data_IF_439892209933
#
_entry.id   IF_439892209933
#
_cell.length_a   1.000
_cell.length_b   1.000
_cell.length_c   1.000
_cell.angle_alpha   90.00
_cell.angle_beta   90.00
_cell.angle_gamma   90.00
#
_symmetry.space_group_name_H-M   'P 1'
#
loop_
_entity.id
_entity.type
_entity.pdbx_description
1 polymer ?
#
# COMPACT_ATOMS: atom_id res chain seq x y z
N UNK A 1 -8.49 -17.66 18.19
CA UNK A 1 -7.77 -17.33 16.63
C UNK A 1 -9.11 -17.31 15.96
N UNK A 2 -9.25 -16.40 15.60
CA UNK A 2 -9.91 -15.96 14.31
C UNK A 2 -9.70 -16.56 13.11
N UNK A 3 -10.65 -17.32 12.21
CA UNK A 3 -10.53 -18.42 10.55
C UNK A 3 -11.11 -17.21 10.14
N UNK A 4 -11.00 -17.47 9.05
CA UNK A 4 -11.82 -16.98 7.41
C UNK A 4 -12.91 -18.36 7.69
N UNK A 5 -14.04 -17.91 7.50
CA UNK A 5 -15.43 -18.37 6.78
C UNK A 5 -16.15 -18.23 6.04
N UNK A 6 -17.00 -19.26 5.61
CA UNK A 6 -17.61 -18.73 4.43
C UNK A 6 -18.92 -17.47 4.89
N UNK A 7 -18.83 -16.93 3.75
CA UNK A 7 -19.89 -15.40 3.64
C UNK A 7 -21.45 -15.71 4.93
N UNK A 8 -21.88 -16.75 4.30
CA UNK A 8 -22.87 -17.07 5.03
C UNK A 8 -22.83 -17.64 6.67
N UNK A 9 -21.68 -17.85 6.91
CA UNK A 9 -21.10 -18.07 8.40
C UNK A 9 -20.60 -16.77 8.85
N UNK A 10 -20.08 -15.94 8.44
CA UNK A 10 -19.59 -14.73 8.87
C UNK A 10 -21.00 -13.67 9.10
N UNK A 11 -22.34 -13.72 8.12
CA UNK A 11 -23.34 -13.02 8.43
C UNK A 11 -23.66 -13.41 10.23
N UNK A 12 -24.22 -14.87 9.99
CA UNK A 12 -24.43 -15.76 10.98
C UNK A 12 -23.49 -15.45 12.51
N UNK A 13 -22.33 -15.27 12.68
CA UNK A 13 -21.81 -14.56 13.46
C UNK A 13 -21.85 -13.00 13.72
N UNK A 14 -21.75 -12.38 12.84
CA UNK A 14 -22.11 -11.25 12.86
C UNK A 14 -23.66 -10.41 13.32
N UNK A 15 -24.99 -11.13 13.14
CA UNK A 15 -25.60 -10.87 13.56
C UNK A 15 -25.86 -11.09 15.01
N UNK A 16 -25.23 -12.48 15.69
CA UNK A 16 -25.24 -12.65 17.12
C UNK A 16 -24.31 -11.46 18.06
N UNK A 17 -23.71 -10.72 16.82
CA UNK A 17 -22.31 -9.64 17.57
C UNK A 17 -23.24 -8.32 17.92
N UNK A 18 -22.82 -7.46 18.71
CA UNK A 18 -23.15 -6.30 18.76
C UNK A 18 -22.47 -5.33 19.67
N UNK A 19 -21.99 -4.82 18.91
CA UNK A 19 -20.28 -3.52 18.67
C UNK A 19 -21.04 -2.07 19.14
N UNK A 20 -20.46 -1.63 20.37
CA UNK A 20 -20.38 0.02 20.92
C UNK A 20 -20.35 0.82 19.61
N UNK A 21 -19.45 0.64 18.91
CA UNK A 21 -19.23 1.72 17.67
C UNK A 21 -19.30 1.17 16.45
N UNK A 22 -19.04 1.95 15.48
CA UNK A 22 -19.15 1.20 13.85
C UNK A 22 -17.91 0.30 13.64
N UNK A 23 -17.98 -1.13 13.56
CA UNK A 23 -16.84 -1.86 13.20
C UNK A 23 -15.92 -1.30 11.59
N UNK A 24 -14.62 -1.76 11.70
CA UNK A 24 -13.79 -1.19 10.42
C UNK A 24 -14.06 -2.93 9.20
N UNK A 25 -14.42 -2.59 8.26
CA UNK A 25 -14.20 -3.81 7.32
C UNK A 25 -12.67 -3.79 6.55
N UNK A 26 -11.78 -4.61 6.74
CA UNK A 26 -10.63 -4.41 6.23
C UNK A 26 -10.38 -5.63 5.15
N UNK A 27 -10.23 -5.12 4.23
CA UNK A 27 -10.36 -6.24 2.63
C UNK A 27 -8.60 -6.53 2.07
N UNK A 28 -8.58 -7.67 1.56
CA UNK A 28 -7.34 -7.93 1.19
C UNK A 28 -6.34 -8.29 2.63
N UNK A 29 -7.34 -8.80 3.28
CA UNK A 29 -6.75 -9.43 4.88
C UNK A 29 -5.39 -10.11 5.14
N UNK A 30 -4.32 -9.54 4.11
CA UNK A 30 -2.57 -9.98 4.19
C UNK A 30 -2.19 -8.96 4.82
N UNK A 31 -0.67 -8.66 4.93
CA UNK A 31 0.17 -7.99 6.13
C UNK A 31 0.07 -6.47 6.10
N UNK A 32 -0.77 -5.61 5.37
CA UNK A 32 -1.16 -4.43 4.99
C UNK A 32 -2.51 -4.63 5.87
N UNK A 33 -3.20 -5.62 5.49
CA UNK A 33 -4.79 -5.48 6.36
C UNK A 33 -4.34 -5.68 8.00
N UNK A 34 -3.55 -6.50 8.20
CA UNK A 34 -2.88 -7.20 9.60
C UNK A 34 -2.63 -5.42 10.29
N UNK A 35 -1.70 -4.82 9.49
CA UNK A 35 -1.27 -3.75 10.10
C UNK A 35 -2.50 -2.58 10.77
N UNK A 36 -3.43 -2.19 9.25
CA UNK A 36 -4.78 -1.76 10.03
C UNK A 36 -5.38 -2.03 10.88
N UNK A 37 -5.46 -3.48 10.94
CA UNK A 37 -6.58 -4.18 11.70
C UNK A 37 -5.66 -3.48 13.77
N UNK A 38 -4.67 -3.92 13.59
CA UNK A 38 -3.85 -3.61 15.13
C UNK A 38 -3.72 -2.18 15.23
N UNK A 39 -3.42 -1.30 13.86
CA UNK A 39 -3.82 0.56 14.35
C UNK A 39 -5.27 1.03 14.77
N UNK A 40 -6.05 0.37 14.55
CA UNK A 40 -7.82 0.75 14.79
C UNK A 40 -7.74 -0.38 16.09
N UNK A 41 -7.30 -1.61 16.34
CA UNK A 41 -7.53 -2.39 17.59
C UNK A 41 -6.74 -1.65 18.40
N UNK A 42 -6.03 -0.60 18.54
CA UNK A 42 -5.20 0.12 20.01
C UNK A 42 -6.05 1.49 20.44
N UNK A 43 -7.58 1.56 19.36
CA UNK A 43 -8.68 2.76 19.81
C UNK A 43 -10.05 1.82 20.03
N UNK A 44 -9.73 0.91 20.16
CA UNK A 44 -11.06 -0.50 20.60
C UNK A 44 -11.68 -0.39 19.28
N UNK A 45 -11.41 0.04 18.23
CA UNK A 45 -12.07 -0.37 16.79
C UNK A 45 -12.26 -2.36 16.86
N UNK A 46 -13.38 -2.84 16.21
CA UNK A 46 -14.01 -3.83 15.98
C UNK A 46 -13.31 -3.73 14.21
N UNK A 47 -12.46 -4.69 14.24
CA UNK A 47 -12.52 -5.32 12.64
C UNK A 47 -12.78 -6.37 12.02
N UNK A 48 -13.45 -6.35 11.14
CA UNK A 48 -13.18 -7.50 10.13
C UNK A 48 -13.13 -7.55 9.32
N UNK A 49 -12.38 -8.91 9.03
CA UNK A 49 -11.13 -8.77 7.53
C UNK A 49 -12.47 -9.84 6.38
N UNK A 50 -11.95 -9.11 5.36
CA UNK A 50 -12.69 -9.57 4.21
C UNK A 50 -11.72 -9.80 3.49
N UNK A 51 -11.63 -11.08 2.45
CA UNK A 51 -10.73 -11.38 1.38
C UNK A 51 -11.29 -12.33 0.69
N UNK A 52 -10.46 -12.86 -1.07
CA UNK A 52 -11.34 -13.69 -1.46
C UNK A 52 -10.98 -14.87 -1.30
N UNK A 53 -10.23 -15.33 -0.34
CA UNK A 53 -9.19 -16.93 -0.02
C UNK A 53 -9.14 -16.71 1.44
N UNK A 54 -9.25 -17.82 1.99
CA UNK A 54 -9.16 -18.40 3.12
C UNK A 54 -7.18 -18.38 3.51
N UNK A 55 -6.86 -17.59 3.05
CA UNK A 55 -4.67 -17.52 3.53
C UNK A 55 -4.76 -16.50 3.47
N UNK A 56 -5.51 -15.18 3.73
CA UNK A 56 -5.28 -14.05 4.55
C UNK A 56 -4.64 -14.10 6.04
N UNK A 57 -3.66 -13.37 6.20
CA UNK A 57 -2.65 -13.05 7.35
C UNK A 57 -3.20 -12.45 8.34
N UNK A 58 -4.37 -11.90 8.22
CA UNK A 58 -4.72 -11.28 9.51
C UNK A 58 -5.85 -11.91 10.22
N UNK A 59 -6.61 -12.36 10.32
CA UNK A 59 -7.76 -13.28 10.63
C UNK A 59 -7.22 -13.55 12.48
N UNK A 60 -6.36 -14.50 12.12
CA UNK A 60 -5.49 -14.99 13.41
C UNK A 60 -5.27 -13.84 14.55
N UNK A 61 -5.26 -12.71 13.87
CA UNK A 61 -4.73 -11.36 15.01
C UNK A 61 -5.67 -11.29 16.13
N UNK A 62 -5.10 -11.29 17.55
CA UNK A 62 -6.17 -11.01 17.94
C UNK A 62 -7.02 -9.41 17.77
N UNK A 63 -6.70 -8.41 16.94
CA UNK A 63 -7.24 -7.44 16.22
C UNK A 63 -8.53 -7.66 15.50
N UNK A 64 -8.53 -8.95 15.18
CA UNK A 64 -9.94 -9.25 13.85
C UNK A 64 -10.72 -9.99 14.71
N UNK A 65 -11.80 -9.20 15.10
CA UNK A 65 -13.11 -9.99 15.51
C UNK A 65 -13.66 -11.17 14.91
N UNK A 66 -14.08 -10.90 13.35
CA UNK A 66 -14.43 -11.64 12.83
C UNK A 66 -14.03 -11.69 11.25
N UNK A 67 -13.93 -13.18 10.00
CA UNK A 67 -13.38 -13.05 9.32
C UNK A 67 -14.07 -13.89 8.11
N UNK A 68 -14.19 -13.34 6.88
CA UNK A 68 -15.48 -14.20 5.77
C UNK A 68 -14.35 -13.77 3.98
N UNK A 69 -14.76 -15.25 3.44
CA UNK A 69 -14.56 -14.86 2.24
C UNK A 69 -15.96 -14.58 1.11
N UNK A 70 -15.74 -13.18 0.68
CA UNK A 70 -16.15 -12.55 -0.45
C UNK A 70 -15.62 -12.79 -1.98
N UNK A 71 -16.78 -12.05 -2.87
CA UNK A 71 -16.41 -12.28 -3.98
C UNK A 71 -15.19 -11.43 -4.58
N UNK A 72 -14.41 -11.82 -5.49
CA UNK A 72 -13.64 -10.91 -6.03
C UNK A 72 -13.55 -10.01 -6.43
N UNK A 73 -13.65 -8.56 -6.65
CA UNK A 73 -13.75 -7.95 -7.00
C UNK A 73 -13.54 -7.70 -8.71
N UNK A 74 -12.12 -8.36 -8.85
CA UNK A 74 -12.07 -7.98 -10.60
C UNK A 74 -12.58 -9.41 -11.25
N UNK A 75 -13.15 -10.04 -10.51
CA UNK A 75 -13.85 -11.50 -11.16
C UNK A 75 -15.20 -10.87 -10.93
N UNK A 76 -15.94 -10.42 -10.61
CA UNK A 76 -17.23 -9.85 -10.29
C UNK A 76 -17.25 -8.75 -9.15
N UNK A 77 -17.80 -7.52 -9.72
CA UNK A 77 -17.77 -6.21 -9.20
C UNK A 77 -18.93 -6.36 -8.74
N UNK A 78 -19.68 -6.64 -9.14
CA UNK A 78 -21.64 -6.50 -8.55
C UNK A 78 -21.52 -7.89 -7.31
N UNK A 79 -20.92 -8.64 -7.68
CA UNK A 79 -20.85 -10.01 -6.70
C UNK A 79 -20.32 -9.16 -5.49
N UNK A 80 -19.08 -8.64 -5.47
CA UNK A 80 -18.31 -7.99 -4.61
C UNK A 80 -19.77 -7.18 -3.84
N UNK A 81 -19.65 -6.36 -4.40
CA UNK A 81 -20.81 -5.28 -3.75
C UNK A 81 -21.78 -5.98 -2.98
N UNK A 82 -22.78 -7.03 -3.22
CA UNK A 82 -23.86 -7.59 -3.01
C UNK A 82 -23.39 -8.41 -1.65
N UNK A 83 -21.99 -9.06 -1.65
CA UNK A 83 -21.32 -9.21 -0.46
C UNK A 83 -21.11 -8.66 0.49
N UNK A 84 -20.73 -7.47 0.16
CA UNK A 84 -20.16 -6.24 1.04
C UNK A 84 -21.83 -5.67 1.72
N UNK A 85 -22.28 -5.45 1.32
CA UNK A 85 -23.84 -5.25 1.72
C UNK A 85 -24.32 -6.08 2.91
N UNK A 86 -24.46 -7.44 2.23
CA UNK A 86 -24.78 -7.97 2.72
C UNK A 86 -24.43 -8.34 4.06
N UNK A 87 -23.02 -8.17 4.58
CA UNK A 87 -22.30 -7.72 6.25
C UNK A 87 -22.89 -6.68 6.51
N UNK A 88 -22.77 -5.49 5.80
CA UNK A 88 -23.10 -4.23 6.46
C UNK A 88 -24.79 -4.51 7.17
N UNK A 89 -25.47 -4.73 6.43
CA UNK A 89 -27.16 -5.33 6.29
C UNK A 89 -27.09 -5.73 7.90
N UNK A 90 -26.37 -6.71 8.49
CA UNK A 90 -26.31 -7.50 9.47
C UNK A 90 -25.41 -6.56 10.76
N UNK A 91 -25.01 -5.71 10.53
CA UNK A 91 -24.19 -4.66 11.79
C UNK A 91 -25.40 -3.87 12.39
N UNK A 92 -25.16 -3.42 13.69
CA UNK A 92 -26.10 -2.49 13.99
C UNK A 92 -25.15 -0.82 13.80
N UNK A 93 -24.15 -0.80 13.00
CA UNK A 93 -23.31 0.42 12.62
C UNK A 93 -23.09 0.65 11.30
N UNK A 94 -23.18 1.29 10.41
CA UNK A 94 -22.13 1.25 9.22
C UNK A 94 -21.07 1.35 9.09
N UNK A 95 -20.67 0.30 8.78
CA UNK A 95 -18.56 -0.56 8.70
C UNK A 95 -18.01 1.03 8.17
N UNK A 96 -16.88 0.95 8.22
CA UNK A 96 -15.89 1.98 7.34
C UNK A 96 -14.94 1.13 6.52
N UNK A 97 -15.01 0.84 5.51
CA UNK A 97 -13.88 0.49 4.54
C UNK A 97 -12.80 1.01 4.67
N UNK A 98 -11.83 -0.28 4.99
CA UNK A 98 -10.15 -0.25 4.57
C UNK A 98 -9.71 -1.23 3.62
N UNK A 99 -9.78 -0.95 2.11
CA UNK A 99 -9.05 -1.79 1.27
C UNK A 99 -7.62 -1.37 1.77
N UNK A 100 -6.61 -2.69 1.23
CA UNK A 100 -5.52 -2.83 1.29
C UNK A 100 -5.08 -3.34 0.26
N UNK A 101 -5.24 -3.20 -1.23
CA UNK A 101 -5.21 -3.27 -2.69
C UNK A 101 -5.65 -2.40 -3.39
N UNK A 102 -5.03 -1.59 -4.60
CA UNK A 102 -5.64 -1.78 -5.75
C UNK A 102 -7.09 -1.66 -6.16
N UNK A 103 -7.02 -2.80 -6.63
CA UNK A 103 -8.55 -3.76 -6.92
C UNK A 103 -9.44 -3.88 -5.78
N UNK A 104 -9.81 -3.33 -4.76
CA UNK A 104 -10.53 -3.65 -3.59
C UNK A 104 -10.44 -1.82 -3.66
N UNK A 105 -9.92 -1.58 -3.44
CA UNK A 105 -10.66 0.53 -3.61
C UNK A 105 -10.96 0.93 -4.83
N UNK A 106 -10.61 0.40 -5.86
CA UNK A 106 -11.50 0.88 -7.23
C UNK A 106 -12.92 0.09 -6.47
N UNK A 107 -12.64 -1.30 -6.00
CA UNK A 107 -14.17 -1.57 -6.16
C UNK A 107 -15.33 -1.17 -5.40
N UNK A 108 -14.60 -0.83 -4.08
CA UNK A 108 -15.21 0.09 -3.01
C UNK A 108 -15.83 1.51 -4.06
N UNK A 109 -14.94 2.50 -4.69
CA UNK A 109 -15.00 3.62 -5.07
C UNK A 109 -16.25 3.39 -6.06
N UNK A 110 -15.99 2.28 -7.26
CA UNK A 110 -17.00 2.26 -8.06
C UNK A 110 -18.45 1.72 -7.92
N UNK A 111 -18.44 0.71 -6.68
CA UNK A 111 -19.43 0.34 -6.60
C UNK A 111 -20.04 1.45 -4.96
N UNK A 112 -19.54 1.57 -4.47
CA UNK A 112 -20.02 2.67 -3.52
C UNK A 112 -21.11 1.85 -2.82
N UNK A 113 -21.01 0.90 -2.26
CA UNK A 113 -21.97 -0.48 -1.43
C UNK A 113 -22.60 0.20 -0.34
N UNK A 114 -23.94 0.21 -0.55
CA UNK A 114 -25.18 0.60 0.87
C UNK A 114 -24.77 0.35 1.84
N UNK A 115 -24.95 1.14 3.22
CA UNK A 115 -24.50 1.13 4.22
C UNK A 115 -22.90 0.98 4.91
N UNK A 116 -22.50 1.53 4.30
CA UNK A 116 -20.43 0.89 4.10
C UNK A 116 -20.06 2.62 3.82
N UNK A 117 -19.34 3.00 4.53
CA UNK A 117 -18.66 4.37 5.30
C UNK A 117 -16.92 4.44 4.32
N UNK A 118 -17.18 5.22 3.41
CA UNK A 118 -15.86 4.97 2.33
C UNK A 118 -14.89 6.27 2.97
N UNK A 119 -13.75 6.17 3.65
CA UNK A 119 -13.24 7.23 4.51
C UNK A 119 -11.71 7.67 3.21
N UNK A 120 -11.76 7.71 1.66
CA UNK A 120 -11.41 8.18 0.60
C UNK A 120 -12.19 8.26 -0.32
N UNK A 121 -11.66 9.27 -1.37
CA UNK A 121 -12.17 9.83 -2.44
C UNK A 121 -12.45 9.16 -3.78
N UNK A 122 -13.45 9.85 -4.60
CA UNK A 122 -14.60 9.20 -5.00
C UNK A 122 -14.18 8.42 -7.01
N UNK A 123 -14.54 7.51 -7.12
CA UNK A 123 -13.79 6.73 -7.93
C UNK A 123 -12.91 7.48 -9.51
N UNK A 124 -13.41 8.86 -10.09
CA UNK A 124 -12.81 9.66 -10.66
C UNK A 124 -11.55 10.47 -10.13
N UNK A 125 -11.41 10.81 -8.95
CA UNK A 125 -10.03 11.22 -8.21
C UNK A 125 -9.04 9.81 -8.12
N UNK A 126 -9.47 8.84 -7.41
CA UNK A 126 -8.61 7.91 -7.62
C UNK A 126 -8.19 7.39 -9.09
N UNK A 127 -8.86 7.08 -10.05
CA UNK A 127 -8.50 6.74 -11.39
C UNK A 127 -7.77 7.62 -11.62
N UNK A 128 -7.63 8.94 -11.81
CA UNK A 128 -7.26 9.95 -12.23
C UNK A 128 -5.26 10.28 -10.82
N UNK A 129 -5.17 9.51 -9.76
CA UNK A 129 -4.55 9.69 -8.98
C UNK A 129 -3.49 8.31 -9.17
N UNK A 130 -4.02 7.47 -9.52
CA UNK A 130 -3.18 6.25 -10.31
C UNK A 130 -3.08 5.60 -11.41
N UNK A 131 -3.60 6.75 -12.33
CA UNK A 131 -3.69 6.89 -13.92
C UNK A 131 -1.79 7.47 -13.91
N UNK A 132 -0.25 6.86 -14.23
CA UNK A 132 0.78 7.99 -14.30
C UNK A 132 0.81 8.86 -15.44
N UNK A 133 -0.19 8.58 -16.51
CA UNK A 133 -0.19 9.68 -17.21
C UNK A 133 -0.91 10.89 -17.08
N UNK A 134 -2.38 10.60 -16.10
CA UNK A 134 -2.67 12.10 -15.14
C UNK A 134 -1.75 12.73 -14.24
N UNK A 135 -1.45 11.49 -13.24
CA UNK A 135 -0.10 11.75 -12.40
C UNK A 135 0.98 12.92 -12.80
N UNK A 136 1.45 12.53 -13.93
CA UNK A 136 2.88 13.30 -14.35
C UNK A 136 2.52 14.37 -14.85
N UNK A 137 1.37 14.32 -15.47
CA UNK A 137 0.78 15.67 -15.66
C UNK A 137 0.48 16.83 -14.95
N UNK A 138 -0.32 16.50 -13.79
CA UNK A 138 -0.11 17.22 -12.39
C UNK A 138 1.18 17.97 -11.80
N UNK A 139 1.86 16.49 -11.92
CA UNK A 139 3.62 16.54 -11.46
C UNK A 139 3.51 17.85 -12.47
N UNK A 140 4.10 17.75 -13.29
CA UNK A 140 4.53 19.08 -14.55
C UNK A 140 3.98 20.45 -14.34
N UNK A 141 3.09 20.21 -13.93
CA UNK A 141 2.18 21.84 -13.62
C UNK A 141 2.23 22.32 -12.45
N UNK A 142 2.58 21.22 -11.39
CA UNK A 142 3.15 21.96 -10.08
C UNK A 142 4.66 22.51 -10.26
N UNK A 143 5.79 22.08 -11.20
CA UNK A 143 6.94 21.65 -11.42
C UNK A 143 7.58 20.88 -10.13
N UNK A 144 7.21 19.79 -9.72
CA UNK A 144 7.53 18.43 -9.09
C UNK A 144 8.17 17.85 -9.93
N UNK A 145 9.45 16.96 -9.52
CA UNK A 145 10.10 16.79 -10.18
C UNK A 145 10.07 15.23 -10.27
N UNK A 146 9.75 14.38 -12.01
CA UNK A 146 9.50 13.42 -11.50
C UNK A 146 10.36 12.87 -13.49
N UNK A 147 10.51 11.37 -13.71
CA UNK A 147 11.70 10.91 -14.77
C UNK A 147 11.04 11.02 -15.83
N UNK A 148 11.63 11.78 -16.64
CA UNK A 148 11.54 11.83 -18.33
C UNK A 148 11.28 10.49 -18.29
N UNK A 149 9.52 11.25 -19.31
CA UNK A 149 8.61 9.91 -19.15
C UNK A 149 7.84 10.27 -20.80
N UNK A 150 7.67 9.56 -21.77
CA UNK A 150 7.04 9.68 -23.30
C UNK A 150 5.69 8.64 -23.08
N UNK A 151 4.56 9.56 -23.17
CA UNK A 151 3.24 8.95 -23.52
C UNK A 151 2.99 7.87 -25.03
N UNK A 152 3.57 6.74 -24.81
CA UNK A 152 3.51 5.79 -26.43
C UNK A 152 1.97 6.08 -27.29
N UNK A 153 1.08 6.48 -26.33
CA UNK A 153 0.17 6.96 -27.55
C UNK A 153 0.27 8.04 -28.08
N UNK A 154 1.08 9.17 -27.88
CA UNK A 154 1.25 10.70 -28.28
C UNK A 154 2.08 10.48 -28.96
N UNK A 155 3.48 9.99 -28.69
CA UNK A 155 4.54 10.19 -29.31
C UNK A 155 5.15 8.66 -29.72
N UNK A 156 5.49 8.53 -31.16
CA UNK A 156 6.50 7.71 -31.79
C UNK A 156 7.32 6.85 -30.59
N UNK A 157 7.03 5.56 -30.65
CA UNK A 157 7.95 4.70 -29.91
C UNK A 157 10.06 4.75 -30.55
N UNK A 158 10.18 4.70 -32.01
CA UNK A 158 11.02 5.54 -32.30
C UNK A 158 11.77 6.22 -31.63
N UNK A 159 10.87 7.69 -31.66
CA UNK A 159 11.14 9.17 -31.22
C UNK A 159 11.33 9.13 -29.87
N UNK A 160 10.78 8.51 -28.42
CA UNK A 160 10.86 8.39 -27.60
C UNK A 160 11.81 7.28 -27.19
N UNK A 161 12.76 6.21 -27.86
CA UNK A 161 13.73 6.05 -27.63
C UNK A 161 14.86 6.57 -28.03
N UNK A 162 14.91 7.58 -29.28
CA UNK A 162 15.94 8.69 -29.59
C UNK A 162 15.97 9.44 -28.81
N UNK A 163 14.85 9.84 -27.90
CA UNK A 163 15.51 10.63 -26.80
C UNK A 163 16.08 10.11 -25.52
N UNK A 164 14.87 9.25 -24.56
CA UNK A 164 15.81 8.32 -23.71
C UNK A 164 17.08 8.07 -23.68
N UNK A 165 17.54 7.10 -25.05
CA UNK A 165 18.35 6.46 -24.77
C UNK A 165 18.29 5.12 -23.77
N UNK A 166 19.11 4.28 -24.06
CA UNK A 166 18.74 2.93 -23.43
C UNK A 166 20.10 2.59 -22.77
N UNK A 167 19.80 1.69 -21.20
CA UNK A 167 18.85 1.10 -20.84
C UNK A 167 17.73 2.33 -20.72
N UNK A 168 15.99 1.98 -20.75
CA UNK A 168 14.77 2.61 -20.30
C UNK A 168 14.16 1.83 -19.68
N UNK A 169 13.01 2.26 -18.96
CA UNK A 169 12.04 1.09 -18.54
C UNK A 169 10.93 1.60 -19.26
N UNK A 170 10.08 0.31 -19.32
CA UNK A 170 8.77 0.76 -19.78
C UNK A 170 7.55 0.51 -18.54
N UNK A 171 6.62 1.14 -18.37
CA UNK A 171 5.24 1.57 -17.34
C UNK A 171 4.41 1.39 -18.41
N UNK A 172 3.22 0.96 -17.25
CA UNK A 172 2.02 0.81 -17.58
C UNK A 172 1.86 2.31 -17.12
N UNK A 173 0.43 2.92 -17.73
CA UNK A 173 -0.47 3.71 -17.57
C UNK A 173 -1.13 3.52 -16.32
N UNK A 174 -1.74 2.20 -16.19
CA UNK A 174 -2.50 1.66 -15.38
C UNK A 174 -1.83 0.02 -14.85
N UNK A 175 -1.51 0.20 -13.42
CA UNK A 175 -0.18 -1.03 -13.07
C UNK A 175 -0.35 -2.48 -13.20
N UNK A 176 -2.08 -2.82 -12.79
CA UNK A 176 -3.04 -3.74 -12.84
C UNK A 176 -2.73 -4.63 -14.34
N UNK A 177 -3.20 -3.88 -15.37
CA UNK A 177 -3.46 -4.18 -16.53
C UNK A 177 -1.79 -4.84 -17.18
N UNK A 178 -0.56 -4.47 -16.88
CA UNK A 178 0.30 -4.64 -17.00
C UNK A 178 0.72 -6.11 -16.48
N UNK A 179 0.71 -6.05 -15.29
CA UNK A 179 1.09 -7.23 -14.44
C UNK A 179 -0.12 -8.25 -14.82
N UNK A 180 -0.80 -8.23 -15.22
CA UNK A 180 -1.39 -9.85 -15.47
C UNK A 180 -1.34 -10.11 -16.83
N UNK A 181 -0.29 -8.62 -18.19
CA UNK A 181 0.40 -9.17 -19.16
C UNK A 181 1.23 -10.20 -18.83
N UNK A 182 2.67 -9.43 -18.27
CA UNK A 182 4.02 -9.61 -18.47
C UNK A 182 4.65 -10.30 -17.07
N UNK A 183 3.55 -10.36 -15.87
CA UNK A 183 4.14 -10.41 -14.66
C UNK A 183 5.08 -9.75 -13.59
N UNK A 184 4.86 -8.56 -14.38
CA UNK A 184 5.28 -7.23 -13.05
C UNK A 184 4.79 -5.73 -13.58
N UNK A 185 5.37 -5.03 -12.91
CA UNK A 185 4.45 -3.37 -13.59
C UNK A 185 5.90 -2.63 -13.98
N UNK A 186 6.52 -2.93 -14.37
CA UNK A 186 7.85 -2.86 -14.68
C UNK A 186 9.03 -3.71 -15.42
N UNK A 187 9.54 -2.90 -16.70
CA UNK A 187 10.45 -3.58 -17.73
C UNK A 187 11.06 -2.77 -18.07
N UNK A 188 12.65 -3.22 -17.48
CA UNK A 188 13.88 -2.88 -18.21
C UNK A 188 14.41 -3.33 -18.98
N UNK A 189 14.88 -2.09 -20.20
CA UNK A 189 14.80 -2.49 -21.77
C UNK A 189 16.46 -2.28 -22.28
N UNK A 190 17.19 -3.06 -22.57
CA UNK A 190 18.77 -2.78 -22.58
C UNK A 190 18.90 -2.23 -24.29
N UNK A 191 18.25 -2.63 -25.03
CA UNK A 191 18.01 -1.84 -26.36
C UNK A 191 16.53 -1.37 -27.22
N UNK A 192 16.66 -1.10 -28.03
CA UNK A 192 15.77 -0.81 -29.58
C UNK A 192 15.12 -2.11 -29.59
N UNK A 193 15.49 -3.37 -29.78
CA UNK A 193 14.90 -4.44 -30.48
C UNK A 193 13.59 -4.74 -29.60
N UNK A 194 14.41 -5.14 -27.58
CA UNK A 194 13.53 -5.87 -27.15
C UNK A 194 12.69 -4.56 -26.43
N UNK A 195 12.78 -3.50 -26.69
CA UNK A 195 11.99 -2.39 -26.29
C UNK A 195 10.89 -2.15 -27.01
N UNK A 196 11.11 -2.67 -28.47
CA UNK A 196 9.99 -2.48 -29.31
C UNK A 196 9.02 -3.78 -29.49
N UNK A 197 10.10 -4.84 -28.98
CA UNK A 197 8.86 -6.39 -28.65
C UNK A 197 7.84 -5.65 -26.92
N UNK A 198 8.56 -5.11 -26.11
CA UNK A 198 7.56 -4.92 -24.90
C UNK A 198 6.42 -4.24 -25.34
N UNK A 199 6.94 -3.16 -26.04
CA UNK A 199 5.65 -2.25 -26.78
C UNK A 199 4.74 -2.85 -27.44
N UNK A 200 4.95 -3.82 -28.69
CA UNK A 200 4.33 -4.02 -29.60
C UNK A 200 3.26 -5.19 -28.88
N UNK A 201 4.00 -6.17 -27.79
CA UNK A 201 2.99 -7.42 -26.95
C UNK A 201 2.36 -6.24 -26.40
N UNK A 202 2.34 -5.13 -25.83
CA UNK A 202 1.49 -4.30 -25.06
C UNK A 202 0.43 -3.50 -25.81
N UNK A 203 0.59 -2.89 -26.97
CA UNK A 203 -0.07 -2.50 -27.74
C UNK A 203 -0.91 -3.61 -28.65
N UNK A 204 -0.92 -4.79 -28.65
CA UNK A 204 -1.88 -5.96 -29.40
C UNK A 204 -2.82 -6.43 -28.05
N UNK A 205 -2.31 -6.24 -26.78
CA UNK A 205 -2.97 -6.50 -25.58
C UNK A 205 -3.98 -5.41 -25.24
N UNK A 206 -3.79 -4.04 -25.96
CA UNK A 206 -4.60 -3.01 -25.56
C UNK A 206 -4.55 -2.41 -24.61
N UNK A 207 -3.55 -2.94 -23.85
CA UNK A 207 -2.34 -1.87 -22.71
C UNK A 207 -1.80 -0.75 -22.65
N UNK A 208 -2.02 0.30 -22.27
CA UNK A 208 -1.58 2.10 -23.02
C UNK A 208 -0.08 1.59 -21.54
N UNK A 209 0.84 2.05 -22.09
CA UNK A 209 2.46 1.61 -21.86
C UNK A 209 3.13 3.27 -22.45
N UNK A 210 3.77 3.71 -21.26
CA UNK A 210 5.01 4.58 -21.26
C UNK A 210 6.38 4.17 -21.29
N UNK A 211 7.19 4.68 -22.50
CA UNK A 211 8.49 4.86 -22.33
C UNK A 211 9.13 6.13 -21.00
N UNK A 212 10.53 5.60 -20.06
CA UNK A 212 10.55 6.35 -19.13
C UNK A 212 12.07 6.43 -18.91
N UNK A 213 12.46 6.97 -18.68
CA UNK A 213 13.83 7.33 -18.51
C UNK A 213 14.51 6.29 -17.20
N UNK A 214 15.27 5.21 -17.04
CA UNK A 214 16.08 4.57 -15.97
C UNK A 214 16.92 5.79 -15.02
N UNK A 215 16.14 5.78 -13.63
CA UNK A 215 16.82 7.07 -13.04
C UNK A 215 17.54 5.96 -12.22
N UNK A 216 18.92 6.68 -12.37
CA UNK A 216 20.45 6.53 -11.56
C UNK A 216 19.78 6.80 -9.74
N UNK A 217 19.27 5.68 -9.18
CA UNK A 217 18.79 5.46 -8.23
C UNK A 217 19.59 5.68 -6.82
N UNK A 218 19.76 6.51 -5.50
CA UNK A 218 20.88 5.72 -4.93
C UNK A 218 20.65 4.82 -4.07
N UNK A 219 21.30 4.21 -3.78
CA UNK A 219 20.42 3.18 -2.77
C UNK A 219 20.29 3.33 -1.22
N UNK A 220 19.04 3.03 -0.95
CA UNK A 220 18.75 3.54 0.36
C UNK A 220 18.03 4.88 0.96
N UNK A 221 18.04 5.76 -0.24
CA UNK A 221 17.25 6.58 -0.58
C UNK A 221 15.92 7.29 -1.40
N UNK A 222 14.88 5.87 -0.89
CA UNK A 222 13.80 5.91 -1.42
C UNK A 222 12.90 6.86 -0.04
N UNK A 223 12.24 8.00 -0.93
CA UNK A 223 11.59 8.37 0.28
C UNK A 223 10.41 8.25 0.16
N UNK A 224 9.16 8.38 0.92
CA UNK A 224 7.83 8.11 0.61
C UNK A 224 6.63 9.12 2.17
N UNK A 225 6.05 10.51 1.69
CA UNK A 225 5.24 10.70 2.24
C UNK A 225 3.96 9.78 2.23
N UNK A 226 3.87 9.21 3.56
CA UNK A 226 3.10 8.44 4.49
C UNK A 226 1.64 9.64 4.84
N UNK A 227 0.68 9.50 4.59
CA UNK A 227 -0.44 10.45 5.11
C UNK A 227 -1.95 10.10 4.89
N UNK A 228 -3.15 10.72 5.58
CA UNK A 228 -4.49 10.79 5.80
C UNK A 228 -4.27 12.40 5.24
N UNK A 229 -5.47 12.73 4.11
CA UNK A 229 -5.77 13.86 4.33
C UNK A 229 -7.12 13.25 4.58
N UNK A 230 -8.06 14.55 5.07
CA UNK A 230 -9.43 14.44 5.53
C UNK A 230 -10.11 15.37 4.06
N UNK A 231 -11.48 15.30 3.71
CA UNK A 231 -11.78 15.82 3.32
C UNK A 231 -12.19 17.23 3.20
N UNK A 232 -12.15 17.87 4.81
CA UNK A 232 -11.72 19.11 4.76
C UNK A 232 -10.26 19.87 4.42
N UNK A 233 -9.44 19.33 4.21
CA UNK A 233 -7.84 19.54 3.77
C UNK A 233 -6.98 19.28 4.84
N UNK A 234 -7.68 18.93 6.24
CA UNK A 234 -6.61 18.83 6.84
C UNK A 234 -5.24 17.28 6.91
N UNK A 235 -4.20 17.52 7.38
CA UNK A 235 -3.43 16.50 7.06
C UNK A 235 -2.79 16.36 8.32
N UNK A 236 -2.95 14.65 7.85
CA UNK A 236 -1.63 14.15 9.19
C UNK A 236 -0.67 13.21 8.05
N UNK A 237 0.63 13.13 8.46
CA UNK A 237 2.17 12.75 7.30
C UNK A 237 3.46 12.49 8.07
N UNK A 238 3.65 11.62 8.26
CA UNK A 238 4.97 11.36 7.88
C UNK A 238 5.88 10.97 6.60
N UNK A 239 6.83 11.45 6.60
CA UNK A 239 8.26 10.74 5.49
C UNK A 239 8.67 9.65 6.35
N UNK A 240 8.71 8.65 5.28
CA UNK A 240 9.44 7.48 5.49
C UNK A 240 10.52 7.38 4.87
N UNK A 241 11.64 6.82 5.07
CA UNK A 241 12.64 6.75 4.03
C UNK A 241 13.17 5.00 3.73
N UNK A 242 12.55 3.97 2.74
CA UNK A 242 13.22 2.52 2.60
C UNK A 242 14.70 2.28 3.07
N UNK A 243 15.41 2.11 3.26
CA UNK A 243 16.45 2.07 3.74
C UNK A 243 17.21 1.00 2.77
N UNK A 244 16.10 -0.52 3.08
CA UNK A 244 16.35 -1.48 2.09
C UNK A 244 14.93 -2.11 1.87
N UNK A 245 15.30 -2.79 0.09
CA UNK A 245 14.02 -3.60 -0.38
C UNK A 245 14.58 -4.40 -0.88
N UNK A 246 13.58 -5.48 -0.86
CA UNK A 246 13.70 -7.01 -1.09
C UNK A 246 12.77 -7.25 -2.44
N UNK A 247 13.29 -7.93 -3.70
CA UNK A 247 14.38 -8.02 -3.95
C UNK A 247 15.08 -6.30 -4.16
N UNK A 248 16.16 -6.47 -4.50
CA UNK A 248 17.28 -5.35 -4.79
C UNK A 248 17.01 -4.68 -6.05
N UNK A 249 16.50 -3.39 -5.73
CA UNK A 249 15.66 -2.69 -6.99
C UNK A 249 14.54 -2.40 -7.63
N UNK A 250 14.02 -3.07 -7.93
CA UNK A 250 12.72 -3.00 -8.05
C UNK A 250 11.55 -3.64 -6.82
N UNK A 251 12.44 -4.44 -5.91
CA UNK A 251 11.24 -4.87 -4.71
C UNK A 251 10.79 -4.31 -3.67
N UNK A 252 9.66 -4.36 -3.06
CA UNK A 252 8.87 -3.93 -1.85
C UNK A 252 10.27 -3.45 -0.60
N UNK A 253 9.47 -2.25 0.05
CA UNK A 253 10.24 -2.22 1.58
C UNK A 253 10.42 -3.42 2.56
N UNK A 254 11.83 -3.48 3.15
CA UNK A 254 11.77 -4.48 4.02
C UNK A 254 12.39 -3.64 5.11
N UNK A 255 12.89 -2.43 5.07
CA UNK A 255 13.58 -1.61 6.31
C UNK A 255 13.05 -0.12 5.82
N UNK A 256 12.41 0.34 6.59
CA UNK A 256 11.77 1.66 6.93
C UNK A 256 12.08 2.76 7.96
N UNK A 257 12.93 3.60 7.74
CA UNK A 257 13.13 5.19 8.84
C UNK A 257 12.37 6.18 8.89
N UNK A 258 11.85 6.47 9.64
CA UNK A 258 11.38 7.63 9.44
C UNK A 258 12.46 9.13 9.52
N UNK A 259 12.15 9.91 8.58
CA UNK A 259 13.10 10.96 8.26
C UNK A 259 12.35 12.79 8.06
N UNK A 260 12.82 13.49 8.33
CA UNK A 260 12.62 15.01 8.26
C UNK A 260 13.04 15.47 6.75
N UNK A 261 11.94 15.88 5.78
CA UNK A 261 11.81 16.10 4.67
C UNK A 261 10.93 17.08 4.28
N UNK A 262 11.01 18.49 4.68
CA UNK A 262 9.56 19.19 4.34
C UNK A 262 9.62 19.88 3.20
N UNK A 263 10.57 19.49 2.26
CA UNK A 263 10.68 19.57 0.38
C UNK A 263 9.56 18.29 0.28
N UNK A 264 10.38 17.05 0.22
CA UNK A 264 9.39 16.54 -0.32
C UNK A 264 8.06 16.14 0.42
N UNK A 265 7.68 16.80 1.61
CA UNK A 265 6.57 16.76 1.94
C UNK A 265 5.58 17.35 1.62
N UNK A 266 5.94 18.96 1.41
CA UNK A 266 5.71 20.00 0.41
C UNK A 266 5.08 19.84 -0.69
N UNK A 267 6.13 19.00 -1.81
CA UNK A 267 5.38 18.89 -3.11
C UNK A 267 5.08 17.69 -2.82
N UNK A 268 4.99 16.48 -2.28
CA UNK A 268 3.88 15.61 -2.35
C UNK A 268 2.40 15.94 -1.83
N UNK A 269 2.27 16.79 -0.85
CA UNK A 269 1.32 17.67 -0.37
C UNK A 269 0.23 18.18 -1.41
N UNK A 270 1.15 19.23 -2.42
CA UNK A 270 0.83 19.95 -3.46
C UNK A 270 -0.01 19.49 -4.48
N UNK A 271 0.44 17.85 -4.91
CA UNK A 271 -0.04 16.89 -5.80
C UNK A 271 -0.87 16.42 -5.58
N UNK A 272 -1.23 15.77 -3.98
CA UNK A 272 -2.83 15.16 -3.87
C UNK A 272 -3.71 16.58 -3.46
N UNK A 273 -3.13 17.68 -3.21
CA UNK A 273 -4.17 18.53 -3.23
C UNK A 273 -4.73 19.27 -4.66
N UNK A 274 -4.03 19.10 -5.60
CA UNK A 274 -4.39 19.60 -6.77
C UNK A 274 -5.22 18.43 -7.52
N UNK A 275 -4.77 17.18 -7.18
CA UNK A 275 -5.37 16.09 -7.38
C UNK A 275 -6.67 15.75 -6.87
N UNK A 276 -6.87 16.60 -5.72
CA UNK A 276 -8.74 16.49 -5.19
C UNK A 276 -8.74 15.21 -4.29
N UNK A 277 -7.79 14.57 -3.95
CA UNK A 277 -7.37 13.24 -3.33
C UNK A 277 -7.63 13.71 -1.84
N UNK A 278 -8.53 12.88 -1.58
CA UNK A 278 -8.64 12.67 0.03
C UNK A 278 -8.44 11.31 0.35
N UNK A 279 -8.15 10.95 1.91
CA UNK A 279 -7.96 9.13 2.43
C UNK A 279 -6.42 9.30 2.32
N UNK A 280 -5.91 7.63 3.11
CA UNK A 280 -4.92 7.34 3.12
C UNK A 280 -4.01 6.97 1.93
N UNK A 281 -3.05 7.82 1.68
CA UNK A 281 -2.12 7.95 0.20
C UNK A 281 -0.42 7.44 0.69
N UNK A 282 0.28 7.09 -0.12
CA UNK A 282 1.64 6.98 -0.15
C UNK A 282 2.35 7.51 -1.58
N UNK A 283 2.91 8.54 -1.34
CA UNK A 283 3.59 9.36 -2.67
C UNK A 283 4.85 9.12 -2.10
N UNK A 284 5.19 8.32 -3.44
CA UNK A 284 6.41 7.40 -3.47
C UNK A 284 8.04 8.60 -4.66
N UNK A 285 8.72 8.36 -3.69
CA UNK A 285 9.89 9.40 -4.21
C UNK A 285 11.14 9.11 -4.14
N UNK A 286 12.15 8.70 -5.55
CA UNK A 286 13.66 7.95 -5.31
C UNK A 286 14.51 9.18 -5.65
N UNK A 287 15.90 9.33 -4.91
CA UNK A 287 16.92 10.25 -5.43
C UNK A 287 17.50 9.15 -5.99
N UNK A 288 17.22 10.61 -7.58
CA UNK A 288 18.27 10.70 -8.63
C UNK A 288 19.32 11.43 -8.46
N UNK A 289 20.51 10.69 -8.54
CA UNK A 289 21.95 10.56 -8.54
C UNK A 289 22.39 11.94 -8.70
N UNK A 290 21.82 12.02 -10.30
CA UNK A 290 22.59 12.76 -11.89
C UNK A 290 22.13 14.33 -11.22
N UNK A 291 21.02 14.00 -11.15
CA UNK A 291 20.40 15.15 -10.56
C UNK A 291 20.24 15.67 -9.53
N UNK A 292 20.78 15.13 -8.56
CA UNK A 292 20.90 15.30 -6.87
C UNK A 292 19.32 15.92 -6.37
N UNK A 293 18.61 14.84 -6.50
CA UNK A 293 17.25 15.67 -6.41
C UNK A 293 15.97 14.72 -6.10
N UNK A 294 14.68 14.37 -5.57
CA UNK A 294 14.02 13.58 -5.34
C UNK A 294 12.68 13.77 -6.54
N UNK A 295 12.59 12.73 -6.84
CA UNK A 295 11.61 12.48 -8.00
C UNK A 295 10.77 12.00 -7.76
N UNK A 296 9.53 11.89 -8.17
CA UNK A 296 8.07 11.56 -7.98
C UNK A 296 7.89 10.11 -8.63
N UNK A 297 7.64 9.15 -8.33
CA UNK A 297 7.43 7.66 -8.90
C UNK A 297 6.19 7.50 -9.34
N UNK A 298 5.64 7.08 -7.78
CA UNK A 298 4.05 6.82 -8.31
C UNK A 298 3.21 7.52 -6.55
N UNK A 299 1.65 7.35 -6.56
CA UNK A 299 1.03 7.55 -5.52
C UNK A 299 0.15 6.41 -5.08
N UNK A 300 0.14 5.26 -4.22
CA UNK A 300 -0.98 4.59 -3.87
C UNK A 300 -1.77 5.70 -2.84
N UNK A 301 -3.04 5.40 -3.33
CA UNK A 301 -4.36 5.46 -2.97
C UNK A 301 -5.27 4.79 -1.67
N UNK A 302 -4.35 4.00 -0.98
CA UNK A 302 -4.54 3.01 -0.28
C UNK A 302 -3.53 2.74 0.91
N UNK A 303 -3.81 1.83 1.74
CA UNK A 303 -2.49 1.42 2.72
C UNK A 303 -1.70 0.69 2.61
N UNK A 304 -0.55 0.47 2.80
CA UNK A 304 1.24 -0.11 1.87
C UNK A 304 1.23 -1.07 3.15
N UNK A 305 2.40 -1.47 2.84
CA UNK A 305 3.03 -2.77 3.39
C UNK A 305 3.50 -2.52 4.85
N UNK A 306 4.00 -1.37 4.72
CA UNK A 306 4.94 -0.49 6.30
C UNK A 306 3.92 0.46 6.54
N UNK A 307 2.52 0.82 6.58
CA UNK A 307 1.28 1.31 7.02
C UNK A 307 1.46 1.40 9.30
N UNK A 308 2.24 0.65 9.16
CA UNK A 308 2.43 0.46 10.69
C UNK A 308 3.21 1.38 11.51
N UNK A 309 4.60 1.73 10.40
CA UNK A 309 5.53 2.84 11.06
C UNK A 309 4.70 4.06 11.36
N UNK A 310 4.43 4.80 10.57
CA UNK A 310 3.68 5.84 11.00
C UNK A 310 2.46 5.96 12.10
N UNK A 311 2.20 4.67 12.59
CA UNK A 311 1.14 4.56 13.89
C UNK A 311 2.71 4.62 14.93
N UNK A 312 3.70 4.13 14.51
CA UNK A 312 4.98 3.70 15.96
C UNK A 312 5.29 5.09 15.59
N UNK A 313 5.38 6.40 15.00
CA UNK A 313 6.44 7.40 14.54
C UNK A 313 4.88 8.56 15.10
N UNK A 314 3.61 8.15 15.81
CA UNK A 314 2.81 9.15 16.44
C UNK A 314 1.58 9.17 15.77
N UNK A 315 1.93 8.81 13.93
CA UNK A 315 0.63 9.39 13.37
C UNK A 315 -0.19 8.09 12.65
N UNK A 316 -1.31 7.45 13.57
CA UNK A 316 -2.00 6.59 12.90
C UNK A 316 -2.99 6.90 12.27
N UNK A 317 -2.54 6.86 10.86
CA UNK A 317 -3.30 7.30 9.62
C UNK A 317 -4.52 6.45 9.55
N UNK A 318 -4.72 5.00 9.70
CA UNK A 318 -5.78 4.38 9.95
C UNK A 318 -6.85 4.69 10.96
N UNK A 319 -6.70 5.14 11.63
CA UNK A 319 -7.59 5.81 13.10
C UNK A 319 -7.94 7.19 12.83
N UNK A 320 -7.35 7.99 12.11
CA UNK A 320 -7.61 9.34 11.54
C UNK A 320 -8.46 8.94 10.67
N UNK A 321 -8.42 8.50 9.45
CA UNK A 321 -9.84 8.31 8.68
C UNK A 321 -10.76 7.53 9.13
N UNK A 322 -10.96 6.32 10.10
CA UNK A 322 -11.78 5.95 11.14
C UNK A 322 -11.99 7.24 12.13
N UNK A 323 -11.53 7.66 12.50
CA UNK A 323 -12.41 8.99 13.46
C UNK A 323 -13.29 10.17 12.67
N UNK A 324 -12.53 10.76 11.20
CA UNK A 324 -12.97 11.52 10.44
C UNK A 324 -14.54 11.03 9.90
N UNK A 325 -14.49 9.32 9.18
CA UNK A 325 -15.77 8.65 8.59
C UNK A 325 -16.88 8.67 9.74
N UNK A 326 -16.40 8.74 11.19
CA UNK A 326 -17.64 8.58 12.10
C UNK A 326 -17.75 9.54 12.91
N UNK A 327 -17.50 10.44 12.57
CA UNK A 327 -17.58 12.20 13.21
C UNK A 327 -16.57 12.00 14.54
N UNK A 328 -15.76 11.50 15.12
CA UNK A 328 -15.25 11.68 16.00
C UNK A 328 -13.59 12.69 16.24
N UNK A 329 -13.51 13.54 17.05
CA UNK A 329 -12.06 14.15 16.87
C UNK A 329 -10.79 13.05 17.33
N UNK A 330 -10.14 13.53 16.56
CA UNK A 330 -8.35 12.70 16.88
C UNK A 330 -7.30 13.46 16.64
N UNK A 331 -6.90 13.47 18.45
CA UNK A 331 -5.41 14.11 18.21
C UNK A 331 -4.24 13.23 17.94
N UNK A 332 -3.52 13.67 17.26
CA UNK A 332 -1.96 12.93 16.90
C UNK A 332 -1.16 12.89 18.32
N UNK A 333 -0.43 11.57 18.65
CA UNK A 333 0.68 12.15 19.52
C UNK A 333 1.63 13.12 19.16
N UNK A 334 2.77 13.20 20.11
CA UNK A 334 3.44 13.82 19.59
C UNK A 334 4.86 13.16 18.52
N UNK A 335 5.06 13.48 17.24
CA UNK A 335 5.84 12.85 16.45
C UNK A 335 7.16 12.15 17.50
N UNK A 336 7.54 10.68 16.98
CA UNK A 336 8.72 10.43 17.33
C UNK A 336 9.21 9.58 16.10
N UNK A 337 10.69 9.67 16.31
CA UNK A 337 11.42 8.80 15.23
C UNK A 337 11.12 7.69 15.58
N UNK A 338 10.72 6.66 14.55
CA UNK A 338 10.65 4.92 14.44
C UNK A 338 11.14 4.33 13.03
N UNK A 339 11.17 3.03 13.31
CA UNK A 339 11.87 2.04 12.36
C UNK A 339 10.84 1.57 12.11
N UNK A 340 10.67 0.94 10.91
CA UNK A 340 9.80 -0.53 10.96
C UNK A 340 10.95 -1.23 9.76
N UNK A 341 10.71 -2.81 10.39
CA UNK A 341 10.96 -4.29 9.54
C UNK A 341 9.84 -5.22 9.23
N UNK A 342 10.39 -5.45 8.25
CA UNK A 342 9.79 -6.89 7.05
C UNK A 342 10.34 -8.00 7.18
N UNK A 343 10.41 -8.54 8.47
CA UNK A 343 11.60 -9.42 9.02
C UNK A 343 11.76 -10.65 7.54
N UNK A 344 10.72 -11.41 7.15
CA UNK A 344 11.07 -12.24 6.51
C UNK A 344 12.08 -11.85 4.97
N UNK A 345 11.68 -10.75 4.37
CA UNK A 345 12.60 -10.35 3.51
C UNK A 345 13.56 -9.90 3.71
N UNK A 346 13.59 -9.18 4.81
CA UNK A 346 15.47 -8.76 5.33
C UNK A 346 16.02 -9.59 5.68
N UNK A 347 15.80 -11.28 6.31
CA UNK A 347 16.74 -12.46 6.72
C UNK A 347 16.60 -12.89 5.45
N UNK A 348 15.84 -12.95 4.30
CA UNK A 348 16.31 -13.64 2.82
C UNK A 348 17.14 -12.93 1.83
N UNK A 349 16.86 -11.52 2.17
CA UNK A 349 17.94 -10.50 1.63
C UNK A 349 19.41 -11.15 2.66
N UNK A 350 19.55 -10.93 4.11
CA UNK A 350 20.99 -10.57 4.11
C UNK A 350 21.61 -12.63 4.45
N UNK A 351 20.58 -13.93 3.88
CA UNK A 351 20.92 -14.91 4.08
C UNK A 351 21.48 -15.27 2.20
N UNK A 352 21.04 -14.29 1.39
CA UNK A 352 21.31 -14.54 -0.18
C UNK A 352 22.21 -13.63 -0.63
N UNK A 353 22.48 -12.57 -0.22
CA UNK A 353 23.56 -11.81 -0.22
C UNK A 353 24.64 -11.41 0.98
N UNK A 354 25.50 -11.96 1.36
CA UNK A 354 26.00 -12.26 2.23
C UNK A 354 27.31 -10.62 2.42
N UNK A 355 27.40 -10.01 1.17
CA UNK A 355 27.83 -8.96 1.40
C UNK A 355 27.24 -7.89 1.73
N UNK A 356 25.61 -8.08 1.64
CA UNK A 356 24.46 -6.80 2.04
C UNK A 356 25.30 -6.51 3.76
N UNK A 357 25.16 -4.99 3.61
CA UNK A 357 25.42 -4.61 5.22
C UNK A 357 24.28 -4.73 6.05
N UNK A 358 24.33 -5.61 7.53
CA UNK A 358 23.68 -5.27 8.14
C UNK A 358 22.98 -3.59 8.67
N UNK A 359 21.96 -3.55 8.80
CA UNK A 359 21.38 -1.88 9.45
C UNK A 359 20.98 -1.89 9.93
N UNK A 360 20.53 -3.49 10.81
CA UNK A 360 20.13 -3.38 12.28
C UNK A 360 21.43 -3.14 13.24
N UNK A 361 21.66 -2.00 14.35
CA UNK A 361 22.48 -2.46 15.67
C UNK A 361 21.70 -4.21 16.33
N UNK A 362 22.99 -4.09 17.17
CA UNK A 362 22.68 -5.39 18.15
C UNK A 362 22.06 -4.94 19.12
N UNK A 363 21.10 -3.87 19.36
CA UNK A 363 20.61 -3.25 20.55
C UNK A 363 19.13 -3.86 19.55
N UNK A 364 19.02 -3.27 18.29
CA UNK A 364 17.33 -3.56 17.98
C UNK A 364 17.09 -5.32 17.54
N UNK A 365 18.47 -5.95 17.34
CA UNK A 365 18.30 -7.62 16.82
C UNK A 365 17.83 -8.06 18.31
N UNK A 366 18.79 -7.53 19.91
CA UNK A 366 18.16 -7.90 20.54
C UNK A 366 16.89 -7.91 21.20
N UNK A 367 16.17 -6.40 20.59
CA UNK A 367 14.81 -5.62 20.73
C UNK A 367 14.21 -7.14 20.29
N UNK A 368 14.25 -6.94 19.29
CA UNK A 368 13.39 -8.33 17.95
C UNK A 368 13.36 -9.63 18.22
N UNK A 369 14.40 -10.15 19.30
CA UNK A 369 14.63 -11.65 19.16
C UNK A 369 14.39 -12.20 21.10
N UNK A 370 13.98 -11.14 21.74
CA UNK A 370 13.23 -11.13 22.74
C UNK A 370 11.88 -10.36 22.89
N UNK A 371 11.83 -9.74 21.86
CA UNK A 371 9.89 -9.33 21.75
C UNK A 371 10.51 -7.69 22.97
N UNK A 372 10.86 -7.68 23.22
CA UNK A 372 11.27 -6.26 24.11
C UNK A 372 10.63 -5.09 23.11
N UNK A 373 10.72 -5.01 21.86
CA UNK A 373 10.49 -4.14 20.61
C UNK A 373 9.33 -3.57 21.25
N UNK A 374 8.35 -4.54 21.23
CA UNK A 374 6.56 -4.00 21.84
C UNK A 374 6.55 -3.34 22.84
N UNK A 375 7.52 -2.85 23.56
CA UNK A 375 7.04 -2.26 24.91
C UNK A 375 8.72 -0.97 24.34
N UNK A 376 9.34 -0.78 23.69
CA UNK A 376 10.10 0.10 23.10
C UNK A 376 9.87 0.85 22.08
N UNK A 377 9.81 2.22 22.54
CA UNK A 377 9.08 3.15 21.02
C UNK A 377 10.23 3.39 20.23
N UNK A 378 9.31 3.32 18.81
CA UNK A 378 10.51 3.72 17.67
C UNK A 378 11.31 2.25 16.65
N UNK A 379 10.53 1.35 17.22
CA UNK A 379 10.64 0.04 16.80
C UNK A 379 9.46 -0.73 16.81
N UNK A 380 8.89 -1.45 15.22
CA UNK A 380 8.02 -2.08 14.84
C UNK A 380 8.11 -2.93 13.86
N UNK A 381 7.35 -3.95 13.76
CA UNK A 381 7.54 -4.85 12.44
C UNK A 381 6.18 -4.87 11.67
N UNK A 382 6.09 -5.39 10.41
CA UNK A 382 5.05 -6.05 9.37
C UNK A 382 4.24 -6.63 10.03
N UNK A 383 4.57 -8.06 10.66
CA UNK A 383 3.77 -8.63 10.93
C UNK A 383 4.32 -9.60 12.35
N UNK A 384 5.84 -9.53 12.61
CA UNK A 384 5.88 -10.30 13.92
C UNK A 384 5.64 -9.53 14.82
N UNK A 385 4.85 -10.04 15.77
CA UNK A 385 4.93 -9.28 17.70
C UNK A 385 4.39 -10.90 17.95
N UNK A 386 5.53 -10.84 19.28
CA UNK A 386 5.31 -11.73 20.32
C UNK A 386 3.81 -12.26 21.01
N UNK A 387 3.26 -10.69 21.10
CA UNK A 387 1.67 -10.49 21.95
C UNK A 387 0.84 -11.08 21.33
N UNK A 388 1.01 -11.08 19.81
CA UNK A 388 -0.17 -11.13 18.33
C UNK A 388 0.73 -12.12 17.76
N UNK A 389 0.97 -13.68 18.05
CA UNK A 389 1.43 -14.38 17.41
C UNK A 389 1.09 -15.24 15.73
N UNK A 390 -0.27 -14.80 16.08
CA UNK A 390 -1.33 -15.41 15.06
C UNK A 390 -1.17 -15.40 13.76
N UNK A 391 -0.80 -14.00 12.99
CA UNK A 391 -0.75 -13.75 11.49
C UNK A 391 1.14 -14.03 11.41
N UNK A 392 1.73 -14.12 12.34
CA UNK A 392 3.46 -14.30 11.96
C UNK A 392 3.19 -15.79 11.66
N UNK A 393 2.40 -17.13 12.33
CA UNK A 393 2.38 -18.68 11.90
C UNK A 393 1.84 -18.14 10.99
N UNK A 394 0.88 -17.91 10.48
CA UNK A 394 -0.04 -17.72 9.20
C UNK A 394 1.00 -17.23 8.24
N UNK A 395 1.46 -16.27 7.65
CA UNK A 395 2.87 -15.95 6.63
C UNK A 395 3.88 -17.03 6.46
N UNK A 396 3.79 -18.01 7.76
CA UNK A 396 5.15 -19.41 7.66
C UNK A 396 4.18 -19.96 6.48
N UNK A 397 3.36 -20.47 7.15
CA UNK A 397 2.44 -21.37 6.57
C UNK A 397 2.01 -21.17 4.93
N UNK A 398 1.41 -19.97 4.98
CA UNK A 398 1.15 -19.41 3.39
C UNK A 398 2.47 -19.17 2.23
N UNK A 399 3.65 -18.39 2.67
CA UNK A 399 4.83 -18.76 1.75
C UNK A 399 5.71 -19.75 2.03
N UNK A 400 5.35 -20.42 2.55
CA UNK A 400 5.91 -21.65 2.79
C UNK A 400 5.33 -23.25 2.48
N UNK A 401 3.85 -23.04 2.66
CA UNK A 401 3.08 -24.03 2.33
C UNK A 401 2.41 -24.14 1.05
N UNK A 402 2.67 -23.22 -0.46
CA UNK A 402 2.07 -22.96 -0.80
C UNK A 402 1.91 -21.44 -2.02
N UNK A 403 2.16 -21.92 -3.35
CA UNK A 403 2.40 -20.50 -3.90
C UNK A 403 1.29 -19.24 -4.31
N UNK A 404 -0.12 -19.71 -4.12
CA UNK A 404 -1.41 -19.52 -4.60
C UNK A 404 -2.18 -18.28 -3.76
N UNK A 405 -1.12 -17.33 -3.08
CA UNK A 405 -1.17 -15.94 -2.44
C UNK A 405 -0.51 -15.36 -3.19
N UNK A 406 -1.03 -14.45 -4.09
CA UNK A 406 -0.16 -13.10 -4.71
C UNK A 406 -0.64 -12.03 -3.97
N UNK A 407 0.39 -11.48 -2.93
CA UNK A 407 0.63 -10.25 -2.48
C UNK A 407 1.24 -8.86 -3.07
N UNK A 408 1.18 -7.98 -3.67
CA UNK A 408 1.82 -7.25 -4.46
C UNK A 408 1.78 -6.24 -3.17
N UNK A 409 2.02 -6.29 -2.23
CA UNK A 409 2.37 -5.19 -1.49
C UNK A 409 3.57 -4.43 -1.00
#
# INVERSE_FOLDING_TARGET
MTQFTSLADLRETLEEASFDRPPAIVSNAHITGVSVARALATHDVPVIALDRTGDGVAPPSEAVVAAGEVTFPLDDPDGFREDVESVADVLDHDPVAFPCMDEWVHAFAETEPDGVRLPFAKQDVIADVLDKESLYATAEELEVPYPETYRLSEVDPDDAADRLGFPLVVKPARKREFEELLGTNVVEVADREEFLEVVTGAQEAGVRVMAQEKVPVATGEDRSLASYRSPDGDVLSVVGNARVRYPQGFGTSCVVDTVEDPELEARARSVLEESGYYGISEAEFVYDSDREEYVLLDVNTRPWKWISMPVEAGANLPYAAYADAVGLEYESPEPQEARWIYLPDYLSLLASSPSFPDVLSNDEWTALLSGEFESTQGLTTGVYRPSDPGPALQVLETEFGGPDYYCSC
#
